data_IF_947148425353
#
_entry.id   IF_947148425353
#
_cell.length_a   1.000
_cell.length_b   1.000
_cell.length_c   1.000
_cell.angle_alpha   90.00
_cell.angle_beta   90.00
_cell.angle_gamma   90.00
#
_symmetry.space_group_name_H-M   'P 1'
#
loop_
_entity.id
_entity.type
_entity.pdbx_description
1 polymer ?
#
# COMPACT_ATOMS: atom_id res chain seq x y z
N UNK A 1 1.71 18.18 2.37
CA UNK A 1 1.92 16.84 2.95
C UNK A 1 0.86 16.08 3.23
N UNK A 2 0.25 16.65 3.95
CA UNK A 2 -1.12 15.41 4.51
C UNK A 2 -1.45 14.78 3.69
N UNK A 3 -2.39 15.28 3.05
CA UNK A 3 -2.67 14.47 1.88
C UNK A 3 -2.56 13.10 0.88
N UNK A 4 -1.11 13.00 0.64
CA UNK A 4 -0.39 11.98 0.62
C UNK A 4 -0.40 10.78 1.70
N UNK A 5 0.09 11.26 2.69
CA UNK A 5 -0.11 10.47 4.19
C UNK A 5 -0.98 9.01 4.16
N UNK A 6 -2.14 9.17 3.42
CA UNK A 6 -3.14 8.05 4.40
C UNK A 6 -2.55 6.71 2.42
N UNK A 7 -2.00 7.46 1.72
CA UNK A 7 -1.50 6.65 0.53
C UNK A 7 -0.13 5.80 0.70
N UNK A 8 0.98 7.31 1.64
CA UNK A 8 2.54 6.30 1.87
C UNK A 8 2.61 5.67 2.88
N UNK A 9 1.48 5.84 3.80
CA UNK A 9 1.54 4.63 4.78
C UNK A 9 1.69 3.53 4.21
N UNK A 10 0.51 2.93 4.13
CA UNK A 10 0.34 1.74 3.72
C UNK A 10 1.08 1.13 2.45
N UNK A 11 1.47 2.21 1.52
CA UNK A 11 2.76 2.13 0.44
C UNK A 11 4.33 0.89 1.11
N UNK A 12 4.32 1.82 2.31
CA UNK A 12 5.73 1.65 2.96
C UNK A 12 5.73 0.48 3.62
N UNK A 13 4.07 0.04 4.36
CA UNK A 13 4.09 -1.02 5.41
C UNK A 13 3.89 -2.00 4.51
N UNK A 14 3.56 -2.01 2.83
CA UNK A 14 3.36 -3.05 1.82
C UNK A 14 4.86 -3.07 1.48
N UNK A 15 5.78 -2.83 1.18
CA UNK A 15 7.72 -2.86 1.21
C UNK A 15 8.13 -3.28 2.68
N UNK A 16 7.45 -3.82 3.65
CA UNK A 16 7.38 -3.71 4.93
C UNK A 16 7.17 -5.62 5.03
N UNK A 17 6.23 -5.66 4.35
CA UNK A 17 5.52 -6.69 3.90
C UNK A 17 6.44 -8.28 3.31
N UNK A 18 7.18 -7.16 2.63
CA UNK A 18 7.93 -7.93 1.26
C UNK A 18 9.29 -8.23 2.34
N UNK A 19 9.78 -6.97 2.27
CA UNK A 19 11.02 -7.10 3.34
C UNK A 19 10.88 -8.28 4.38
N UNK A 20 10.15 -8.35 5.13
CA UNK A 20 10.00 -8.96 6.20
C UNK A 20 9.84 -10.22 5.73
N UNK A 21 8.65 -11.35 5.01
CA UNK A 21 8.80 -12.06 4.14
C UNK A 21 10.54 -12.71 3.95
N UNK A 22 10.94 -12.00 2.81
CA UNK A 22 12.72 -12.17 2.46
C UNK A 22 13.19 -12.36 3.95
N UNK A 23 13.42 -11.89 5.03
CA UNK A 23 14.45 -11.81 6.22
C UNK A 23 14.14 -12.88 7.10
N UNK A 24 12.73 -13.34 7.21
CA UNK A 24 12.28 -14.22 7.76
C UNK A 24 12.44 -15.87 7.18
N UNK A 25 12.39 -15.55 5.83
CA UNK A 25 12.62 -17.03 4.74
C UNK A 25 12.08 -18.10 4.93
N UNK A 26 12.36 -19.11 4.61
CA UNK A 26 11.24 -20.27 4.45
C UNK A 26 12.23 -21.55 4.76
N UNK A 27 11.76 -22.72 5.45
CA UNK A 27 12.73 -23.49 5.52
C UNK A 27 11.63 -24.93 5.88
N UNK A 28 12.07 -25.99 5.43
CA UNK A 28 11.30 -27.29 5.19
C UNK A 28 11.46 -27.97 6.62
N UNK A 29 10.51 -28.63 7.05
CA UNK A 29 10.59 -28.92 8.29
C UNK A 29 10.90 -30.45 8.12
N UNK A 30 11.33 -31.81 9.30
CA UNK A 30 11.64 -33.28 9.09
C UNK A 30 10.35 -33.43 8.60
N UNK A 31 9.29 -32.92 8.37
CA UNK A 31 8.19 -33.71 8.31
C UNK A 31 7.69 -33.54 6.69
N UNK A 32 8.68 -32.75 6.47
CA UNK A 32 8.07 -32.40 4.97
C UNK A 32 7.68 -31.14 3.97
N UNK A 33 7.04 -30.53 5.55
CA UNK A 33 6.23 -29.48 5.64
C UNK A 33 6.78 -27.86 5.33
N UNK A 34 6.62 -27.35 4.90
CA UNK A 34 7.20 -25.85 4.01
C UNK A 34 6.59 -24.99 5.59
N UNK A 35 7.79 -24.47 5.99
CA UNK A 35 7.57 -23.38 7.06
C UNK A 35 7.65 -21.60 6.60
N UNK A 36 7.04 -21.08 6.36
CA UNK A 36 7.17 -19.57 5.41
C UNK A 36 6.09 -18.75 6.00
N UNK A 37 6.44 -17.31 6.10
CA UNK A 37 5.38 -16.54 6.66
C UNK A 37 4.30 -16.35 5.49
N UNK A 38 4.03 -16.81 4.53
CA UNK A 38 3.20 -16.78 3.78
C UNK A 38 1.90 -15.68 3.60
N UNK A 39 1.27 -15.77 5.02
CA UNK A 39 0.41 -14.47 5.46
C UNK A 39 0.94 -13.01 5.07
N UNK A 40 2.24 -12.63 4.86
CA UNK A 40 2.77 -11.21 4.81
C UNK A 40 2.64 -11.03 3.21
N UNK A 41 2.16 -11.90 2.05
CA UNK A 41 1.80 -11.85 0.61
C UNK A 41 0.69 -11.04 0.73
N UNK A 42 -0.64 -11.79 1.32
CA UNK A 42 -2.07 -11.83 1.28
C UNK A 42 -2.00 -9.84 1.96
N UNK A 43 -1.24 -9.96 3.03
CA UNK A 43 -1.51 -8.26 3.61
C UNK A 43 -0.56 -7.31 2.58
N UNK A 44 0.57 -8.11 2.14
CA UNK A 44 1.05 -7.07 1.32
C UNK A 44 0.31 -6.46 0.02
N UNK A 45 -0.03 -6.98 -0.72
CA UNK A 45 -1.22 -6.91 -1.56
C UNK A 45 -2.15 -6.17 -1.15
N UNK A 46 -3.20 -6.13 0.01
CA UNK A 46 -4.40 -5.54 0.89
C UNK A 46 -3.65 -4.23 0.83
N UNK A 47 -2.21 -4.05 1.43
CA UNK A 47 -1.59 -2.52 1.70
C UNK A 47 -1.41 -1.81 0.51
N UNK A 48 -0.86 -2.56 -0.72
CA UNK A 48 -1.17 -1.90 -2.20
C UNK A 48 -2.02 -1.78 -2.32
N UNK A 49 -3.39 -2.13 -2.50
CA UNK A 49 -4.89 -1.82 -3.12
C UNK A 49 -5.28 -0.19 -2.36
N UNK A 50 -5.12 -0.46 -0.95
CA UNK A 50 -5.27 0.54 -0.43
C UNK A 50 -4.44 1.98 -0.83
N UNK A 51 -2.88 1.67 -0.67
CA UNK A 51 -2.19 2.74 -1.28
C UNK A 51 -3.00 3.26 -2.71
N UNK A 52 -3.31 2.34 -3.76
CA UNK A 52 -3.74 2.96 -4.81
C UNK A 52 -4.88 3.46 -5.05
N UNK A 53 -5.67 3.19 -4.32
CA UNK A 53 -7.07 3.44 -3.89
C UNK A 53 -7.26 4.91 -3.26
N UNK A 54 -6.33 5.01 -1.99
CA UNK A 54 -5.92 6.28 -1.46
C UNK A 54 -5.53 7.44 -2.00
N UNK A 55 -4.51 7.26 -2.93
CA UNK A 55 -3.90 8.17 -4.36
C UNK A 55 -5.19 8.48 -5.74
N UNK A 56 -5.97 7.23 -5.69
CA UNK A 56 -7.01 7.73 -7.01
C UNK A 56 -7.75 8.78 -6.40
N UNK A 57 -8.31 8.77 -5.08
CA UNK A 57 -9.29 9.65 -3.94
C UNK A 57 -8.91 10.82 -4.24
N UNK A 58 -7.71 10.86 -3.46
CA UNK A 58 -6.44 12.17 -3.38
C UNK A 58 -6.86 13.06 -4.78
N UNK A 59 -6.32 12.19 -5.53
CA UNK A 59 -6.04 12.47 -6.78
C UNK A 59 -7.15 13.36 -7.36
N UNK A 60 -8.35 12.93 -7.65
CA UNK A 60 -9.66 13.28 -8.25
C UNK A 60 -10.46 14.30 -7.09
N UNK A 61 -10.01 14.17 -5.94
CA UNK A 61 -10.50 15.40 -5.29
C UNK A 61 -9.76 17.03 -5.34
N UNK A 62 -8.40 16.57 -5.77
CA UNK A 62 -7.41 17.47 -5.95
C UNK A 62 -7.29 17.92 -7.40
N UNK A 63 -8.03 17.53 -8.77
CA UNK A 63 -8.94 17.94 -9.54
C UNK A 63 -9.77 18.63 -9.64
N UNK A 64 -11.37 18.29 -8.77
CA UNK A 64 -12.14 19.17 -8.88
C UNK A 64 -11.78 20.31 -8.18
N UNK A 65 -10.80 20.02 -6.62
CA UNK A 65 -10.96 21.38 -6.59
C UNK A 65 -10.17 22.24 -7.60
N UNK A 66 -9.17 22.02 -7.86
CA UNK A 66 -8.53 23.10 -8.80
C UNK A 66 -9.47 23.25 -9.84
N UNK A 67 -10.30 22.44 -10.70
CA UNK A 67 -11.66 23.02 -11.45
C UNK A 67 -12.43 24.11 -10.60
N UNK A 68 -12.99 23.80 -9.35
CA UNK A 68 -13.66 24.24 -8.68
C UNK A 68 -13.04 25.83 -8.71
N UNK A 69 -11.92 25.87 -8.18
CA UNK A 69 -11.01 27.16 -8.12
C UNK A 69 -10.81 28.53 -9.41
N UNK A 70 -10.48 27.26 -10.46
CA UNK A 70 -10.47 28.17 -11.96
C UNK A 70 -11.68 28.56 -11.93
N UNK A 71 -13.05 28.28 -12.09
CA UNK A 71 -14.29 28.72 -12.11
C UNK A 71 -15.03 29.80 -11.75
N UNK A 72 -13.81 30.02 -10.32
CA UNK A 72 -14.46 30.97 -9.26
C UNK A 72 -13.24 32.10 -9.68
N UNK A 73 -12.41 32.20 -10.15
CA UNK A 73 -11.76 33.19 -10.56
C UNK A 73 -11.69 33.44 -11.61
N UNK A 74 -12.28 33.50 -13.03
CA UNK A 74 -12.13 33.38 -14.42
C UNK A 74 -13.86 34.14 -14.54
#
# INVERSE_FOLDING_TARGET
MKKYILSIIPFVLAIGCVVAYNIIGSEVAPDGTLIEPFFLIPIGYIFVLISIVSLIISGVISMKNYYKKNKING
#
